data_IF_854836777612
#
_entry.id   IF_854836777612
#
_cell.length_a   1.000
_cell.length_b   1.000
_cell.length_c   1.000
_cell.angle_alpha   90.00
_cell.angle_beta   90.00
_cell.angle_gamma   90.00
#
_symmetry.space_group_name_H-M   'P 1'
#
loop_
_entity.id
_entity.type
_entity.pdbx_description
1 polymer ?
#
# COMPACT_ATOMS: atom_id res chain seq x y z
N UNK A 1 39.83 -3.06 -6.84
CA UNK A 1 38.75 -2.28 -6.87
C UNK A 1 37.42 -3.20 -7.33
N UNK A 2 36.72 -3.36 -6.30
CA UNK A 2 35.14 -3.48 -5.92
C UNK A 2 34.22 -2.85 -6.16
N UNK A 3 33.51 -3.24 -7.06
CA UNK A 3 32.67 -2.35 -7.64
C UNK A 3 31.28 -3.02 -7.17
N UNK A 4 31.62 -2.50 -5.80
CA UNK A 4 29.90 -2.38 -4.96
C UNK A 4 29.01 -2.21 -5.76
N UNK A 5 28.21 -3.02 -6.14
CA UNK A 5 26.74 -3.06 -6.93
C UNK A 5 25.89 -2.20 -5.98
N UNK A 6 24.95 -1.25 -5.83
CA UNK A 6 24.25 -0.84 -5.22
C UNK A 6 22.97 -1.69 -4.95
N UNK A 7 22.65 -1.28 -3.76
CA UNK A 7 21.76 -2.74 -2.44
C UNK A 7 20.44 -2.50 -3.26
N UNK A 8 20.09 -3.46 -3.41
CA UNK A 8 18.78 -3.81 -4.13
C UNK A 8 18.00 -2.86 -3.41
N UNK A 9 16.94 -1.96 -4.02
CA UNK A 9 16.12 -1.22 -3.65
C UNK A 9 14.36 -2.01 -2.99
N UNK A 10 14.34 -2.28 -1.68
CA UNK A 10 13.09 -3.00 -1.02
C UNK A 10 11.82 -1.87 -1.21
N UNK A 11 10.76 -2.98 -0.67
CA UNK A 11 9.15 -2.33 -0.40
C UNK A 11 9.49 -1.39 0.30
N UNK A 12 10.59 -1.80 1.42
CA UNK A 12 10.56 -0.88 3.03
C UNK A 12 11.28 0.16 2.58
N UNK A 13 12.11 -0.12 1.60
CA UNK A 13 12.58 1.75 1.42
C UNK A 13 11.57 2.59 0.23
N UNK A 14 11.41 1.98 -0.66
CA UNK A 14 10.18 2.83 -1.58
C UNK A 14 9.11 3.19 -0.26
N UNK A 15 8.79 2.59 0.20
CA UNK A 15 7.61 3.22 0.97
C UNK A 15 7.81 4.35 2.50
N UNK A 16 9.55 4.37 2.21
CA UNK A 16 10.14 4.87 3.54
C UNK A 16 10.20 6.00 2.86
N UNK A 17 10.80 6.07 1.72
CA UNK A 17 11.18 7.19 0.57
C UNK A 17 10.23 8.30 0.26
N UNK A 18 8.80 7.87 0.23
CA UNK A 18 7.56 8.92 -0.18
C UNK A 18 7.10 9.54 0.90
N UNK A 19 7.78 8.83 2.26
CA UNK A 19 7.60 9.84 3.41
C UNK A 19 8.59 11.06 3.11
N UNK A 20 9.77 10.93 2.73
CA UNK A 20 10.94 11.60 2.80
C UNK A 20 10.46 12.81 1.99
N UNK A 21 10.20 12.82 0.60
CA UNK A 21 9.52 13.71 -0.07
C UNK A 21 7.98 14.48 -0.01
N UNK A 22 7.27 14.04 1.28
CA UNK A 22 5.93 14.64 1.44
C UNK A 22 5.86 15.13 3.22
N UNK A 23 7.51 14.72 3.53
CA UNK A 23 7.98 15.54 4.42
C UNK A 23 8.49 16.89 4.10
N UNK A 24 9.24 17.17 2.61
CA UNK A 24 9.60 18.61 2.19
C UNK A 24 8.45 19.27 2.00
N UNK A 25 7.56 18.41 1.61
CA UNK A 25 6.40 19.19 1.03
C UNK A 25 5.64 20.04 2.21
N UNK A 26 5.22 19.22 3.16
CA UNK A 26 5.04 19.79 4.85
C UNK A 26 6.05 20.86 5.26
N UNK A 27 7.07 21.00 5.13
CA UNK A 27 7.86 21.96 5.51
C UNK A 27 7.88 23.15 4.57
N UNK A 28 7.43 22.65 3.49
CA UNK A 28 7.47 23.98 2.16
C UNK A 28 5.93 24.80 2.83
N UNK A 29 4.88 24.13 3.27
CA UNK A 29 3.65 24.49 3.90
C UNK A 29 3.87 25.22 4.72
N UNK A 30 4.38 24.58 5.65
CA UNK A 30 4.77 25.33 7.21
C UNK A 30 5.45 26.65 6.85
N UNK A 31 6.43 26.91 6.12
CA UNK A 31 7.72 27.84 5.58
C UNK A 31 6.33 29.04 5.10
N UNK A 32 5.62 28.85 4.00
CA UNK A 32 4.80 29.36 3.42
C UNK A 32 3.63 29.83 4.24
N UNK A 33 3.56 29.21 5.29
CA UNK A 33 2.40 29.83 6.88
C UNK A 33 3.17 31.18 7.02
N UNK A 34 4.46 30.81 7.90
CA UNK A 34 5.04 31.42 8.30
C UNK A 34 5.06 33.04 7.55
N UNK A 35 5.20 32.72 6.34
CA UNK A 35 6.19 33.90 5.63
C UNK A 35 4.23 35.10 5.70
N UNK A 36 3.28 34.29 5.12
CA UNK A 36 2.40 35.12 5.51
C UNK A 36 1.89 35.86 7.01
N UNK A 37 2.21 35.23 7.83
CA UNK A 37 2.29 35.66 9.00
C UNK A 37 3.07 36.66 9.29
N UNK A 38 4.32 36.79 8.74
CA UNK A 38 4.65 37.71 8.46
C UNK A 38 5.11 38.87 7.87
N UNK A 39 4.24 38.96 6.40
CA UNK A 39 3.50 39.89 5.71
C UNK A 39 2.30 40.56 6.83
N UNK A 40 1.64 39.99 7.14
CA UNK A 40 0.23 40.43 7.68
C UNK A 40 0.84 41.28 8.96
N UNK A 41 1.79 40.97 9.64
CA UNK A 41 2.09 41.36 10.60
C UNK A 41 3.12 42.79 10.62
N UNK A 42 3.38 42.94 9.27
CA UNK A 42 4.46 43.89 9.05
C UNK A 42 3.64 44.82 8.07
N UNK A 43 2.46 44.69 7.42
CA UNK A 43 1.59 45.20 6.78
C UNK A 43 0.56 45.73 8.22
N UNK A 44 0.12 45.23 9.36
CA UNK A 44 -0.22 45.86 10.20
C UNK A 44 0.18 47.25 11.45
N UNK A 45 1.69 46.90 11.46
CA UNK A 45 2.53 47.62 11.75
C UNK A 45 2.68 48.85 10.88
N UNK A 46 3.03 48.87 9.67
CA UNK A 46 2.98 50.28 8.59
C UNK A 46 1.79 50.95 8.59
N UNK A 47 0.30 50.24 8.47
CA UNK A 47 -0.92 51.06 8.77
C UNK A 47 -0.74 51.79 9.87
N UNK A 48 -0.32 51.08 11.23
CA UNK A 48 -0.43 51.87 12.48
C UNK A 48 0.54 53.43 12.65
N UNK A 49 1.61 53.23 11.74
CA UNK A 49 2.78 54.27 11.57
C UNK A 49 1.85 55.04 10.52
N UNK A 50 1.28 55.05 9.92
CA UNK A 50 0.74 56.40 8.65
C UNK A 50 -0.25 56.50 9.36
N UNK A 51 -1.15 56.18 10.32
CA UNK A 51 -2.44 56.21 11.32
C UNK A 51 -2.18 57.74 12.06
N UNK A 52 -0.42 57.10 12.69
CA UNK A 52 -0.08 58.33 13.45
C UNK A 52 0.66 59.69 12.74
N UNK A 53 1.00 59.82 11.67
CA UNK A 53 1.82 60.49 11.05
C UNK A 53 0.90 61.47 10.63
N UNK A 54 -0.59 60.24 9.58
CA UNK A 54 -1.13 61.30 9.75
C UNK A 54 -1.91 62.21 10.26
N UNK A 55 -2.93 61.62 11.54
CA UNK A 55 -3.46 62.47 12.75
C UNK A 55 -2.30 63.25 13.38
N UNK A 56 -1.41 63.51 13.29
CA UNK A 56 -0.14 64.86 13.36
C UNK A 56 0.11 65.58 12.72
N UNK A 57 -0.44 65.55 11.48
CA UNK A 57 -0.41 66.52 10.06
C UNK A 57 -2.01 67.48 10.27
N UNK A 58 -3.12 66.37 9.53
CA UNK A 58 -3.72 66.67 9.33
C UNK A 58 -4.72 67.36 10.73
N UNK A 59 -4.53 67.13 11.76
CA UNK A 59 -5.79 67.41 13.40
C UNK A 59 -7.36 67.02 12.66
N UNK A 60 -7.50 66.26 11.81
CA UNK A 60 -9.01 65.99 11.48
C UNK A 60 -9.04 64.37 11.72
N UNK A 61 -9.85 64.10 12.33
CA UNK A 61 -10.07 62.64 12.76
C UNK A 61 -10.32 61.47 11.01
N UNK A 62 -11.03 62.33 10.49
CA UNK A 62 -11.33 61.52 9.05
C UNK A 62 -10.43 61.06 8.37
N UNK A 63 -9.36 61.00 7.89
CA UNK A 63 -8.42 60.35 6.89
C UNK A 63 -8.12 59.42 7.90
N UNK A 64 -7.81 59.13 9.45
CA UNK A 64 -7.52 58.06 10.15
C UNK A 64 -8.42 57.40 9.87
N UNK A 65 -9.63 57.37 9.83
CA UNK A 65 -10.90 56.50 10.21
C UNK A 65 -10.67 55.49 8.82
N UNK A 66 -10.54 56.41 7.98
CA UNK A 66 -10.95 55.70 6.57
C UNK A 66 -9.53 54.67 6.08
N UNK A 67 -8.28 55.18 6.55
CA UNK A 67 -7.31 54.24 6.31
C UNK A 67 -7.48 53.03 7.47
N UNK A 68 -8.03 53.07 8.59
CA UNK A 68 -8.29 51.78 9.43
C UNK A 68 -9.44 50.98 9.15
N UNK A 69 -10.31 51.38 8.47
CA UNK A 69 -11.29 50.86 8.11
C UNK A 69 -10.67 49.61 6.58
N UNK A 70 -9.46 50.40 5.70
CA UNK A 70 -9.53 49.70 4.83
C UNK A 70 -8.50 48.49 5.44
N UNK A 71 -7.33 48.76 6.52
CA UNK A 71 -6.78 48.20 7.08
C UNK A 71 -7.52 47.25 7.85
N UNK A 72 -8.06 47.33 8.22
CA UNK A 72 -9.21 46.19 9.30
C UNK A 72 -9.87 44.77 7.96
N UNK A 73 -10.33 45.83 6.63
CA UNK A 73 -10.52 45.08 5.66
C UNK A 73 -10.08 43.92 4.95
N UNK A 74 -8.49 44.55 4.82
CA UNK A 74 -7.41 43.72 4.44
C UNK A 74 -6.61 42.61 5.34
N UNK A 75 -6.94 42.75 6.82
CA UNK A 75 -6.36 42.06 7.68
C UNK A 75 -7.84 40.90 7.46
N UNK A 76 -9.02 41.21 7.48
CA UNK A 76 -10.34 40.16 7.40
C UNK A 76 -10.04 39.06 6.28
N UNK A 77 -9.03 39.65 5.28
CA UNK A 77 -9.32 38.76 3.89
C UNK A 77 -8.12 37.71 3.96
N UNK A 78 -7.48 38.17 5.19
CA UNK A 78 -5.53 37.62 5.23
C UNK A 78 -5.60 36.64 6.76
N UNK A 79 -6.76 36.94 7.62
CA UNK A 79 -6.98 36.58 8.49
C UNK A 79 -7.30 34.34 7.60
N UNK A 80 -6.26 33.61 8.14
CA UNK A 80 -6.33 32.65 8.12
C UNK A 80 -7.99 31.70 8.37
N UNK A 81 -9.08 31.75 7.12
CA UNK A 81 -10.14 31.24 7.27
C UNK A 81 -9.97 30.03 8.25
N UNK A 82 -10.45 30.31 9.67
CA UNK A 82 -10.16 29.23 10.66
C UNK A 82 -9.98 27.96 10.16
N UNK A 83 -9.36 27.28 9.87
CA UNK A 83 -9.70 25.79 9.22
C UNK A 83 -9.46 25.20 10.67
N UNK A 84 -10.63 24.73 11.00
CA UNK A 84 -10.96 23.57 11.73
C UNK A 84 -10.05 23.27 12.08
N UNK A 85 -9.09 22.66 13.36
CA UNK A 85 -8.03 22.15 13.79
C UNK A 85 -7.94 20.96 13.12
N UNK A 86 -6.60 21.16 12.49
CA UNK A 86 -5.93 19.99 11.44
C UNK A 86 -6.00 19.09 12.48
N UNK A 87 -6.35 18.28 13.23
CA UNK A 87 -5.75 17.27 13.83
C UNK A 87 -4.78 16.80 12.87
N UNK A 88 -3.43 17.08 13.01
CA UNK A 88 -2.32 16.56 12.23
C UNK A 88 -2.68 15.09 12.18
N UNK A 89 -3.24 14.20 11.32
CA UNK A 89 -3.07 12.66 11.32
C UNK A 89 -1.72 12.20 11.76
N UNK A 90 -1.26 11.55 13.31
CA UNK A 90 -0.24 10.82 13.08
C UNK A 90 -0.13 9.94 11.59
N UNK A 91 0.17 10.01 10.87
CA UNK A 91 0.51 9.46 9.13
C UNK A 91 0.68 8.50 9.64
N UNK A 92 -0.13 7.11 9.44
CA UNK A 92 -0.11 6.09 9.30
C UNK A 92 0.75 5.71 8.59
N UNK A 93 1.71 4.91 9.13
CA UNK A 93 2.42 3.44 8.25
C UNK A 93 1.47 3.05 7.12
N UNK A 94 2.53 2.67 5.79
CA UNK A 94 1.59 2.43 4.89
C UNK A 94 1.35 0.71 5.20
N UNK A 95 -0.07 0.35 4.74
CA UNK A 95 -1.09 -0.73 5.49
C UNK A 95 0.16 -2.23 5.32
N UNK A 96 0.69 -1.91 3.84
CA UNK A 96 1.45 -3.23 4.25
C UNK A 96 2.74 -3.52 5.00
N UNK A 97 3.25 -2.10 5.55
CA UNK A 97 4.29 -2.44 6.16
C UNK A 97 3.77 -2.07 7.60
N UNK A 98 2.41 -1.72 8.15
CA UNK A 98 2.10 -1.57 9.19
C UNK A 98 1.32 -2.50 10.04
N UNK A 99 0.64 -3.40 8.98
CA UNK A 99 0.09 -4.82 8.89
C UNK A 99 1.14 -5.99 9.05
N UNK A 100 2.13 -5.86 8.88
CA UNK A 100 3.22 -6.84 8.17
C UNK A 100 4.00 -7.52 9.93
N UNK A 101 3.22 -7.87 11.02
CA UNK A 101 3.91 -8.61 11.64
C UNK A 101 5.13 -9.05 11.67
N UNK A 102 5.09 -9.92 10.47
CA UNK A 102 6.53 -10.96 10.07
C UNK A 102 7.43 -9.91 9.77
N UNK A 103 7.55 -8.80 9.32
CA UNK A 103 8.82 -8.05 8.78
C UNK A 103 8.79 -8.31 7.46
N UNK A 104 8.26 -9.15 6.56
CA UNK A 104 8.23 -9.98 5.41
C UNK A 104 8.32 -8.92 4.18
N UNK A 105 7.08 -8.27 3.90
CA UNK A 105 7.03 -7.12 2.78
C UNK A 105 7.95 -6.22 3.47
N UNK A 106 7.94 -5.71 4.22
CA UNK A 106 9.92 -4.68 4.41
C UNK A 106 10.61 -4.82 3.45
N UNK A 107 10.93 -6.44 3.61
CA UNK A 107 12.35 -7.14 2.74
C UNK A 107 11.82 -7.35 1.42
N UNK A 108 11.10 -7.40 0.56
CA UNK A 108 10.40 -7.62 -0.44
C UNK A 108 11.52 -6.50 -1.34
N UNK A 109 12.66 -6.96 -2.59
CA UNK A 109 13.26 -6.55 -3.22
C UNK A 109 12.29 -6.08 -4.74
N UNK A 110 12.40 -4.63 -5.06
CA UNK A 110 11.75 -4.72 -6.31
C UNK A 110 11.78 -4.69 -7.61
N UNK A 111 13.39 -5.58 -7.68
CA UNK A 111 14.21 -5.99 -8.57
C UNK A 111 13.73 -7.02 -8.82
N UNK A 112 12.91 -8.18 -8.01
CA UNK A 112 12.87 -9.34 -8.00
C UNK A 112 11.29 -9.27 -9.20
N UNK A 113 11.30 -10.64 -9.89
CA UNK A 113 10.21 -11.24 -10.52
C UNK A 113 9.40 -11.89 -9.47
N UNK A 114 8.11 -11.44 -8.88
CA UNK A 114 7.32 -11.79 -8.18
C UNK A 114 6.22 -12.29 -8.63
N UNK A 115 5.67 -13.61 -8.28
CA UNK A 115 4.24 -14.61 -8.63
C UNK A 115 3.78 -14.43 -7.09
N UNK A 116 3.00 -13.67 -7.30
CA UNK A 116 1.94 -13.12 -6.10
C UNK A 116 0.70 -14.18 -5.81
N UNK A 117 0.66 -15.24 -4.79
CA UNK A 117 -0.79 -15.91 -5.24
C UNK A 117 -1.36 -16.04 -4.07
N UNK A 118 -2.52 -15.95 -4.50
CA UNK A 118 -3.82 -15.27 -4.03
C UNK A 118 -4.15 -17.06 -3.13
N UNK A 119 -3.51 -17.52 -1.84
CA UNK A 119 -3.52 -18.53 -1.61
C UNK A 119 -4.96 -19.19 -1.11
N UNK A 120 -5.52 -18.64 -0.76
CA UNK A 120 -7.39 -18.61 -0.20
C UNK A 120 -7.85 -19.40 -1.85
N UNK A 121 -7.70 -18.24 -2.94
CA UNK A 121 -8.95 -18.85 -3.77
C UNK A 121 -7.99 -19.87 -4.67
N UNK A 122 -6.68 -19.99 -4.56
CA UNK A 122 -5.63 -21.35 -5.67
C UNK A 122 -5.99 -22.71 -4.75
N UNK A 123 -6.64 -22.52 -3.11
CA UNK A 123 -6.61 -23.68 -2.60
C UNK A 123 -8.45 -23.99 -2.62
N UNK A 124 -9.01 -23.22 -2.66
CA UNK A 124 -10.60 -22.98 -3.38
C UNK A 124 -10.86 -23.27 -4.18
N UNK A 125 -10.19 -23.48 -5.04
CA UNK A 125 -9.62 -23.76 -6.66
C UNK A 125 -9.93 -25.27 -6.64
N UNK A 126 -8.37 -25.35 -6.17
CA UNK A 126 -8.00 -27.19 -5.96
C UNK A 126 -9.08 -27.61 -5.31
N UNK A 127 -9.90 -27.40 -4.56
CA UNK A 127 -11.08 -28.19 -3.69
C UNK A 127 -12.25 -28.44 -4.81
N UNK A 128 -12.74 -27.31 -5.82
CA UNK A 128 -13.85 -27.46 -6.57
C UNK A 128 -13.38 -28.56 -7.63
N UNK A 129 -11.81 -28.63 -7.92
CA UNK A 129 -11.74 -29.69 -8.86
C UNK A 129 -10.93 -30.87 -8.37
N UNK A 130 -10.97 -30.82 -7.22
CA UNK A 130 -10.70 -32.27 -6.75
C UNK A 130 -9.34 -32.49 -6.66
N UNK A 131 -8.62 -31.49 -6.74
CA UNK A 131 -7.00 -31.81 -6.63
C UNK A 131 -6.39 -31.03 -5.45
N UNK A 132 -7.46 -30.44 -4.46
CA UNK A 132 -7.11 -30.07 -3.25
C UNK A 132 -5.94 -28.77 -3.24
N UNK A 133 -5.09 -29.34 -2.28
CA UNK A 133 -3.92 -28.54 -1.92
C UNK A 133 -2.81 -28.55 -3.11
N UNK A 134 -3.30 -30.07 -3.65
CA UNK A 134 -1.89 -29.67 -4.92
C UNK A 134 -1.56 -28.91 -5.78
N UNK A 135 -2.95 -28.20 -6.09
CA UNK A 135 -3.17 -27.13 -7.17
C UNK A 135 -2.13 -25.86 -6.77
N UNK A 136 -2.10 -25.29 -5.52
CA UNK A 136 -0.78 -24.46 -5.03
C UNK A 136 0.19 -25.05 -4.36
N UNK A 137 0.57 -26.33 -4.22
CA UNK A 137 1.66 -26.82 -4.53
C UNK A 137 2.40 -27.19 -5.59
N UNK A 138 1.82 -27.66 -6.86
CA UNK A 138 2.15 -27.55 -8.06
C UNK A 138 3.00 -26.20 -8.42
N UNK A 139 1.89 -24.97 -8.52
CA UNK A 139 2.10 -23.61 -8.91
C UNK A 139 3.61 -22.96 -8.61
N UNK A 140 3.37 -23.25 -6.59
CA UNK A 140 4.60 -22.93 -6.04
C UNK A 140 5.79 -23.28 -6.19
N UNK A 141 6.10 -25.10 -6.90
CA UNK A 141 7.08 -25.20 -7.16
C UNK A 141 7.46 -25.08 -8.43
N UNK A 142 6.83 -24.93 -9.42
CA UNK A 142 6.84 -24.51 -10.80
C UNK A 142 7.26 -23.17 -10.32
N UNK A 143 6.76 -22.19 -10.11
CA UNK A 143 6.86 -20.49 -10.47
C UNK A 143 8.78 -20.79 -9.91
N UNK A 144 9.08 -21.12 -8.40
CA UNK A 144 10.15 -21.54 -8.35
C UNK A 144 11.17 -21.82 -9.32
N UNK A 145 11.49 -22.75 -9.95
CA UNK A 145 11.79 -23.28 -11.48
C UNK A 145 12.08 -22.38 -12.16
N UNK A 146 11.01 -21.63 -12.46
CA UNK A 146 10.95 -20.52 -13.39
C UNK A 146 11.50 -19.31 -13.23
N UNK A 147 12.13 -19.37 -11.93
CA UNK A 147 13.05 -18.27 -11.05
C UNK A 147 12.19 -17.14 -10.49
N UNK A 148 10.79 -17.42 -10.27
CA UNK A 148 10.25 -16.26 -9.29
C UNK A 148 10.46 -16.44 -7.80
N UNK A 149 10.39 -15.51 -7.24
CA UNK A 149 9.98 -14.97 -5.71
C UNK A 149 8.47 -15.49 -5.38
N UNK A 150 7.99 -16.42 -4.85
CA UNK A 150 6.76 -16.87 -4.75
C UNK A 150 6.69 -16.21 -3.04
N UNK A 151 5.16 -15.63 -3.50
CA UNK A 151 4.41 -15.07 -1.95
C UNK A 151 3.18 -15.26 -2.27
N UNK A 152 2.50 -16.00 -1.18
CA UNK A 152 1.53 -16.63 -0.61
C UNK A 152 0.36 -15.75 0.37
N UNK A 153 -0.24 -14.89 -0.28
CA UNK A 153 -1.15 -14.36 0.70
C UNK A 153 -2.45 -15.37 1.14
N UNK A 154 -2.82 -15.28 2.26
CA UNK A 154 -3.89 -16.64 2.83
C UNK A 154 -4.60 -15.39 4.18
N UNK A 155 -6.18 -15.74 3.45
CA UNK A 155 -6.95 -14.79 4.09
C UNK A 155 -6.79 -15.39 5.80
N UNK A 156 -7.39 -14.59 7.05
CA UNK A 156 -7.12 -14.80 8.51
C UNK A 156 -8.02 -15.82 8.93
N UNK A 157 -8.95 -16.59 7.62
CA UNK A 157 -10.07 -18.19 8.78
C UNK A 157 -9.12 -18.95 7.60
N UNK A 158 -7.74 -19.07 7.47
CA UNK A 158 -7.49 -20.16 6.09
C UNK A 158 -7.05 -21.63 7.22
N UNK A 159 -6.73 -21.11 8.35
CA UNK A 159 -7.09 -22.56 9.18
C UNK A 159 -7.99 -23.07 9.66
N UNK A 160 -9.22 -22.76 9.19
CA UNK A 160 -10.31 -23.69 9.27
C UNK A 160 -10.85 -23.97 8.68
N UNK A 161 -10.83 -23.27 7.23
CA UNK A 161 -10.83 -24.15 5.74
C UNK A 161 -10.17 -25.37 5.85
N UNK A 162 -8.92 -25.20 6.02
CA UNK A 162 -7.85 -26.61 6.06
C UNK A 162 -8.44 -27.40 6.83
N UNK A 163 -8.91 -26.96 8.28
CA UNK A 163 -9.55 -27.80 9.34
C UNK A 163 -10.68 -28.99 8.73
N UNK A 164 -11.84 -27.73 8.12
CA UNK A 164 -13.00 -28.09 7.84
C UNK A 164 -13.30 -29.18 6.27
N UNK A 165 -11.47 -29.12 5.75
CA UNK A 165 -11.33 -29.59 4.76
C UNK A 165 -10.38 -31.28 4.64
N UNK A 166 -10.30 -31.06 6.65
CA UNK A 166 -9.42 -32.31 6.54
C UNK A 166 -7.74 -32.55 6.63
N UNK A 167 -7.11 -31.30 6.11
CA UNK A 167 -6.05 -31.31 6.05
C UNK A 167 -5.11 -31.75 6.75
N UNK A 168 -5.60 -30.98 8.09
CA UNK A 168 -5.18 -30.97 9.48
C UNK A 168 -6.00 -32.18 10.33
N UNK A 169 -5.68 -32.24 11.63
CA UNK A 169 -6.43 -32.97 12.83
C UNK A 169 -6.54 -31.84 13.44
N UNK A 170 -7.60 -31.50 14.19
CA UNK A 170 -7.38 -30.58 15.51
C UNK A 170 -6.81 -31.22 16.75
N UNK A 171 -5.62 -31.50 16.53
CA UNK A 171 -5.16 -31.92 18.14
C UNK A 171 -4.84 -30.45 18.84
N UNK A 172 -3.35 -30.73 19.72
CA UNK A 172 -3.05 -29.32 20.70
C UNK A 172 -2.57 -28.46 19.57
N UNK A 173 -2.44 -28.49 18.74
CA UNK A 173 -1.63 -27.53 17.92
C UNK A 173 -2.11 -26.48 17.58
N UNK A 174 -1.37 -24.89 18.15
CA UNK A 174 -2.30 -24.29 18.01
C UNK A 174 -1.53 -23.64 16.25
N UNK A 175 -3.00 -22.66 15.18
CA UNK A 175 -2.61 -22.03 14.30
C UNK A 175 -1.29 -21.54 14.51
N UNK A 176 -0.60 -22.09 13.36
CA UNK A 176 1.06 -21.22 12.92
C UNK A 176 1.61 -21.78 11.97
N UNK A 177 2.01 -20.57 11.17
CA UNK A 177 2.55 -20.57 9.43
C UNK A 177 2.98 -22.04 9.02
N UNK A 178 3.55 -22.45 10.05
CA UNK A 178 4.42 -24.69 10.16
C UNK A 178 3.28 -25.14 9.42
N UNK A 179 2.12 -25.09 9.93
CA UNK A 179 0.86 -25.77 9.23
C UNK A 179 0.85 -25.74 8.03
N UNK A 180 0.97 -24.44 7.52
CA UNK A 180 0.96 -23.68 6.04
C UNK A 180 2.16 -24.75 5.11
N UNK A 181 3.23 -24.56 5.68
CA UNK A 181 4.40 -24.80 5.28
C UNK A 181 4.12 -25.97 4.71
N UNK A 182 3.82 -26.80 6.24
CA UNK A 182 3.61 -28.35 5.88
C UNK A 182 2.91 -28.90 4.32
N UNK A 183 1.72 -28.40 4.77
CA UNK A 183 0.28 -28.57 3.93
C UNK A 183 0.82 -28.23 2.12
N UNK A 184 1.35 -26.73 2.08
CA UNK A 184 1.65 -26.19 0.54
C UNK A 184 3.24 -26.22 0.23
N UNK A 185 4.03 -26.98 1.26
CA UNK A 185 5.73 -26.61 0.92
C UNK A 185 6.06 -25.43 0.79
N UNK A 186 5.61 -24.43 1.22
CA UNK A 186 5.86 -23.21 1.13
C UNK A 186 7.36 -23.10 2.51
N UNK A 187 7.68 -21.86 2.07
CA UNK A 187 8.45 -21.25 2.43
C UNK A 187 8.25 -20.46 3.87
N UNK A 188 8.87 -20.45 5.31
CA UNK A 188 8.20 -18.80 6.20
C UNK A 188 8.27 -17.92 5.60
N UNK A 189 9.19 -17.58 4.46
CA UNK A 189 9.65 -16.21 4.01
C UNK A 189 8.55 -16.06 2.21
N UNK A 190 7.36 -17.29 2.01
CA UNK A 190 7.02 -17.17 1.21
C UNK A 190 5.82 -17.14 1.53
N UNK A 191 4.54 -17.12 3.03
CA UNK A 191 3.91 -17.28 3.75
C UNK A 191 3.66 -15.83 4.16
N UNK A 192 2.19 -15.15 3.58
CA UNK A 192 1.39 -14.19 4.34
C UNK A 192 -0.18 -14.83 5.03
N UNK A 193 0.10 -14.42 5.85
CA UNK A 193 -1.32 -14.70 6.13
C UNK A 193 -1.80 -13.25 7.05
N UNK A 194 -3.33 -12.85 6.24
CA UNK A 194 -3.01 -11.61 6.60
C UNK A 194 -4.09 -10.91 7.67
N UNK A 195 -3.74 -10.26 8.30
CA UNK A 195 -4.41 -9.82 10.16
C UNK A 195 -5.95 -10.08 10.19
N UNK A 196 -6.56 -10.37 10.91
CA UNK A 196 -8.19 -10.72 11.18
C UNK A 196 -8.86 -9.71 10.99
N UNK A 197 -9.71 -9.52 9.78
CA UNK A 197 -10.85 -8.42 9.51
C UNK A 197 -10.12 -7.93 8.63
N UNK A 198 -9.26 -8.24 7.91
CA UNK A 198 -8.67 -7.52 6.06
C UNK A 198 -8.92 -8.64 5.75
N UNK A 199 -8.98 -8.43 4.38
CA UNK A 199 -8.87 -9.20 3.05
C UNK A 199 -7.79 -9.47 2.43
N UNK A 200 -7.64 -10.86 2.29
CA UNK A 200 -6.12 -11.10 1.38
C UNK A 200 -6.09 -10.20 -0.17
N UNK A 201 -7.09 -9.95 -0.81
CA UNK A 201 -7.32 -9.48 -2.17
C UNK A 201 -6.73 -7.38 -1.62
N UNK A 202 -6.88 -6.98 -0.86
CA UNK A 202 -6.65 -6.07 -0.71
C UNK A 202 -4.40 -5.96 -0.60
N UNK A 203 -4.29 -6.55 0.13
CA UNK A 203 -2.83 -7.05 0.31
C UNK A 203 -2.17 -7.26 -0.88
N UNK A 204 -2.57 -8.23 -1.49
CA UNK A 204 -2.52 -8.74 -2.93
C UNK A 204 -2.32 -7.31 -4.18
N UNK A 205 -3.60 -6.68 -4.33
CA UNK A 205 -3.45 -5.29 -5.19
C UNK A 205 -2.57 -4.71 -4.64
N UNK A 206 -2.34 -3.77 -3.40
CA UNK A 206 -1.28 -2.91 -3.08
C UNK A 206 0.02 -3.72 -3.02
N UNK A 207 0.35 -4.87 -3.44
CA UNK A 207 1.68 -5.34 -3.69
C UNK A 207 2.11 -5.66 -5.09
N UNK A 208 0.60 -5.87 -6.10
CA UNK A 208 1.03 -5.67 -7.27
C UNK A 208 1.14 -4.16 -7.50
N UNK A 209 0.68 -3.36 -7.43
CA UNK A 209 0.94 -1.58 -7.50
C UNK A 209 2.41 -1.44 -7.48
N UNK A 210 2.94 -1.60 -6.36
CA UNK A 210 3.91 -1.30 -6.27
C UNK A 210 5.54 -2.60 -6.61
N UNK A 211 5.01 -3.47 -7.22
CA UNK A 211 6.16 -4.77 -7.65
C UNK A 211 5.98 -4.65 -8.59
N UNK A 212 6.83 -3.52 -10.00
CA UNK A 212 6.98 -3.66 -10.95
C UNK A 212 6.79 -4.77 -12.09
N UNK A 213 7.53 -6.07 -11.21
CA UNK A 213 7.89 -6.88 -11.92
C UNK A 213 7.25 -8.17 -11.42
N UNK A 214 6.08 -7.95 -11.36
CA UNK A 214 4.67 -9.09 -10.59
C UNK A 214 3.58 -9.17 -11.37
N UNK A 215 3.15 -10.74 -10.99
CA UNK A 215 1.71 -10.85 -11.56
C UNK A 215 1.12 -11.86 -10.09
N UNK A 216 -0.36 -11.48 -10.24
CA UNK A 216 -0.68 -12.78 -9.03
C UNK A 216 -1.58 -14.01 -10.08
N UNK A 217 -1.21 -14.81 -8.95
CA UNK A 217 -2.59 -15.86 -9.52
C UNK A 217 -3.23 -15.71 -9.08
N UNK A 218 -4.57 -15.51 -9.32
CA UNK A 218 -5.94 -15.89 -8.94
C UNK A 218 -6.73 -16.22 -9.85
N UNK A 219 -8.15 -16.53 -10.10
CA UNK A 219 -9.17 -16.31 -10.69
C UNK A 219 -10.04 -15.53 -10.45
N UNK A 220 -9.70 -14.39 -8.78
CA UNK A 220 -10.76 -13.34 -9.05
C UNK A 220 -10.34 -12.03 -10.01
N UNK A 221 -10.92 -11.34 -10.03
CA UNK A 221 -11.09 -9.87 -10.63
C UNK A 221 -10.94 -8.56 -9.98
N UNK A 222 -10.84 -9.09 -8.73
CA UNK A 222 -10.58 -7.60 -7.49
C UNK A 222 -11.58 -6.40 -8.08
N UNK A 223 -12.71 -6.87 -8.33
CA UNK A 223 -14.00 -5.79 -9.27
C UNK A 223 -14.01 -4.61 -8.49
N UNK A 224 -14.11 -4.91 -6.61
CA UNK A 224 -14.60 -3.97 -5.96
C UNK A 224 -13.38 -2.82 -5.95
N UNK A 225 -12.35 -3.29 -6.20
CA UNK A 225 -11.04 -2.49 -6.31
C UNK A 225 -10.40 -1.48 -7.18
N UNK A 226 -11.55 -2.12 -8.78
CA UNK A 226 -11.47 -1.44 -9.60
C UNK A 226 -11.52 0.72 -9.60
N UNK A 227 -12.01 0.67 -9.07
CA UNK A 227 -11.97 2.24 -8.97
C UNK A 227 -10.83 2.68 -7.52
N UNK A 228 -9.99 2.09 -7.24
CA UNK A 228 -8.85 2.80 -6.35
C UNK A 228 -7.49 2.13 -7.26
N UNK A 229 -7.68 0.63 -8.23
CA UNK A 229 -6.63 1.18 -8.70
C UNK A 229 -6.45 1.07 -10.31
N UNK A 230 -6.56 1.87 -11.54
CA UNK A 230 -6.52 2.00 -12.77
C UNK A 230 -5.91 0.39 -13.24
N UNK A 231 -4.98 -0.51 -13.10
CA UNK A 231 -4.31 -1.14 -13.65
C UNK A 231 -5.27 -2.19 -13.89
N UNK A 232 -6.22 -2.43 -12.67
CA UNK A 232 -6.94 -3.98 -12.50
C UNK A 232 -8.25 -3.71 -13.90
N UNK A 233 -8.74 -2.86 -14.31
CA UNK A 233 -9.16 -2.37 -15.62
C UNK A 233 -8.39 -2.37 -16.92
N UNK A 234 -7.36 -1.68 -16.80
CA UNK A 234 -6.38 -1.57 -18.31
C UNK A 234 -6.41 -2.78 -18.93
N UNK A 235 -5.43 -3.70 -18.37
CA UNK A 235 -5.61 -4.93 -18.91
C UNK A 235 -5.50 -5.69 -18.05
N UNK A 236 -4.92 -7.38 -18.39
CA UNK A 236 -4.91 -8.66 -17.56
C UNK A 236 -3.73 -9.39 -17.46
N UNK A 237 -2.71 -8.28 -17.48
CA UNK A 237 -1.33 -8.95 -17.49
C UNK A 237 -0.54 -8.76 -16.25
N UNK A 238 -1.31 -7.92 -15.06
CA UNK A 238 -1.21 -8.61 -13.57
C UNK A 238 -1.84 -9.87 -13.24
N UNK A 239 -2.42 -10.36 -14.11
CA UNK A 239 -3.40 -11.52 -13.76
C UNK A 239 -2.64 -12.92 -14.20
N UNK A 240 -3.08 -14.17 -14.07
CA UNK A 240 -2.68 -14.97 -14.05
C UNK A 240 -3.91 -16.17 -13.98
N UNK A 241 -5.02 -16.54 -14.19
CA UNK A 241 -5.96 -17.40 -13.42
C UNK A 241 -5.85 -18.99 -13.97
N UNK A 242 -6.01 -19.66 -13.33
CA UNK A 242 -5.74 -21.16 -13.64
C UNK A 242 -7.03 -21.58 -14.16
N UNK A 243 -6.75 -22.87 -14.31
CA UNK A 243 -7.68 -23.97 -15.60
C UNK A 243 -7.33 -25.16 -15.27
N UNK A 244 -7.69 -26.31 -15.45
CA UNK A 244 -7.38 -27.60 -15.50
C UNK A 244 -7.93 -28.30 -17.21
N UNK A 245 -6.90 -28.84 -18.14
CA UNK A 245 -7.27 -29.09 -19.29
C UNK A 245 -6.28 -30.64 -19.13
N UNK A 246 -6.89 -31.54 -20.03
CA UNK A 246 -6.68 -32.87 -20.04
C UNK A 246 -5.97 -33.12 -18.46
N UNK A 247 -6.17 -33.45 -17.03
CA UNK A 247 -5.12 -33.55 -16.30
C UNK A 247 -4.13 -32.60 -16.35
N UNK A 248 -4.15 -31.60 -16.94
CA UNK A 248 -3.01 -30.62 -16.25
C UNK A 248 -3.31 -28.83 -15.86
N UNK A 249 -2.65 -28.36 -15.12
CA UNK A 249 -2.99 -26.99 -14.57
C UNK A 249 -2.25 -26.16 -15.40
N UNK A 250 -3.38 -25.18 -16.02
CA UNK A 250 -2.56 -24.50 -16.69
C UNK A 250 -2.91 -22.45 -16.14
N UNK A 251 -1.82 -21.86 -16.36
CA UNK A 251 -2.63 -20.37 -16.10
C UNK A 251 -2.01 -19.95 -17.54
N UNK A 252 -3.40 -18.53 -17.52
CA UNK A 252 -3.82 -18.29 -18.37
C UNK A 252 -2.31 -17.26 -19.22
N UNK A 253 -2.30 -16.39 -20.23
CA UNK A 253 -1.37 -16.26 -20.62
C UNK A 253 -0.05 -16.93 -19.90
N UNK A 254 0.07 -17.68 -19.02
CA UNK A 254 2.02 -18.05 -18.68
C UNK A 254 1.66 -19.28 -19.15
N UNK A 255 3.37 -19.68 -19.95
CA UNK A 255 3.55 -20.94 -20.13
C UNK A 255 4.85 -21.25 -18.62
N UNK A 256 4.47 -22.43 -18.45
CA UNK A 256 5.38 -23.10 -17.70
C UNK A 256 6.52 -24.28 -18.56
N UNK A 257 7.76 -24.00 -17.90
CA UNK A 257 8.64 -25.19 -18.37
C UNK A 257 8.20 -26.21 -18.63
N UNK A 258 7.73 -26.90 -17.62
CA UNK A 258 7.21 -28.15 -17.46
C UNK A 258 5.51 -27.98 -17.32
N UNK A 259 4.88 -29.46 -18.21
CA UNK A 259 3.41 -29.01 -17.78
C UNK A 259 3.10 -29.99 -16.06
N UNK A 260 2.10 -29.13 -15.52
CA UNK A 260 1.60 -29.22 -14.37
C UNK A 260 0.68 -30.29 -14.33
N UNK A 261 1.16 -31.43 -13.96
CA UNK A 261 0.11 -32.74 -14.03
C UNK A 261 -0.40 -32.61 -12.50
N UNK A 262 -1.69 -32.77 -12.86
CA UNK A 262 -2.77 -33.10 -11.30
C UNK A 262 -3.22 -34.66 -11.43
N UNK A 263 -2.79 -34.90 -10.32
CA UNK A 263 -2.76 -36.55 -9.93
C UNK A 263 -4.24 -36.57 -8.89
#
# INVERSE_FOLDING_TARGET
MSDHAPNPVTLGDKLDLQKGDEQVEILQIQRMGFLQILIITTTILLSAIITVLSWSTFKAPYPGLAAAIICIFNIIKLLPKRSRERHVPIKERHMLISADKQGFMSSLKLSDKTAILDGSNIYHFGLENRVGRNALKLLVDELRYDGYRVVCFFDANIYFTLLENGEFQQGRMRFSIRILQNIFDLKETEIYVVPKGIQADRFIIESLSLLPISFAVTNDRYRDYEAMYDFLSKDDQWRKGMKIKQGCLHLYQYKFQRPLIVA
#
